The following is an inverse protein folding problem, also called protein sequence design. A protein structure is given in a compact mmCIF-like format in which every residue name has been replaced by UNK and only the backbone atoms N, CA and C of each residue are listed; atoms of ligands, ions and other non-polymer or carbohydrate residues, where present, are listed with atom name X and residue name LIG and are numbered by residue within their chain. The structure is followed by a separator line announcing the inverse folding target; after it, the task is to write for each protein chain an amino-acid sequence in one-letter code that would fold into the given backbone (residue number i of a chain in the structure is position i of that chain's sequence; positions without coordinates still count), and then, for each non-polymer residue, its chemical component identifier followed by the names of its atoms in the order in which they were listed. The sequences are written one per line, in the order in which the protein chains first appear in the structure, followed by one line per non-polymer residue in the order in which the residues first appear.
data_IF_747049498525
#
_entry.id   IF_747049498525
#
_cell.length_a   1.000
_cell.length_b   1.000
_cell.length_c   1.000
_cell.angle_alpha   90.00
_cell.angle_beta   90.00
_cell.angle_gamma   90.00
#
_symmetry.space_group_name_H-M   'P 1'
#
loop_
_entity.id
_entity.type
_entity.pdbx_description
1 polymer ?
#
# COMPACT_ATOMS: atom_id res chain seq x y z
N UNK A 1 -44.94 -16.39 9.07
CA UNK A 1 -44.56 -15.85 9.70
C UNK A 1 -43.28 -15.75 9.93
N UNK A 2 -42.13 -15.05 9.37
CA UNK A 2 -40.32 -15.23 9.35
C UNK A 2 -40.22 -14.03 10.17
N UNK A 3 -40.01 -14.04 11.25
CA UNK A 3 -39.35 -13.23 12.30
C UNK A 3 -37.94 -12.95 11.77
N UNK A 4 -37.53 -12.08 11.14
CA UNK A 4 -36.63 -11.47 11.04
C UNK A 4 -35.61 -10.90 12.16
N UNK A 5 -34.28 -11.22 12.77
CA UNK A 5 -33.38 -10.76 13.57
C UNK A 5 -32.64 -9.91 12.95
N UNK A 6 -32.88 -8.88 13.30
CA UNK A 6 -31.95 -7.79 13.35
C UNK A 6 -30.75 -7.47 14.33
N UNK A 7 -29.83 -7.98 13.81
CA UNK A 7 -28.29 -7.82 14.34
C UNK A 7 -27.84 -5.94 14.66
N UNK A 8 -27.50 -5.51 15.70
CA UNK A 8 -27.15 -4.16 15.78
C UNK A 8 -25.79 -4.24 16.10
N UNK A 9 -24.94 -4.06 15.03
CA UNK A 9 -23.57 -3.63 15.36
C UNK A 9 -23.37 -2.69 15.98
N UNK A 10 -22.96 -2.62 17.18
CA UNK A 10 -22.56 -1.61 18.65
C UNK A 10 -20.87 -1.47 17.96
N UNK A 11 -20.78 -0.06 17.29
CA UNK A 11 -19.19 0.18 17.08
C UNK A 11 -18.86 1.07 18.20
N UNK A 12 -17.67 0.07 18.91
CA UNK A 12 -17.35 0.34 20.11
C UNK A 12 -15.96 1.05 20.33
N UNK A 13 -15.91 2.72 20.08
CA UNK A 13 -15.24 3.59 19.99
C UNK A 13 -13.94 3.31 20.88
N UNK A 14 -12.84 3.20 21.05
CA UNK A 14 -11.57 2.96 21.77
C UNK A 14 -10.55 4.24 21.44
N UNK A 15 -11.07 5.16 22.65
CA UNK A 15 -9.79 6.35 23.04
C UNK A 15 -9.05 5.77 23.77
N UNK A 16 -7.84 5.66 23.12
CA UNK A 16 -6.78 6.01 23.59
C UNK A 16 -5.61 7.01 23.74
N UNK A 17 -6.13 7.19 26.25
CA UNK A 17 -5.29 8.62 26.28
C UNK A 17 -3.84 7.95 26.76
N UNK A 18 -3.05 8.83 26.20
CA UNK A 18 -1.54 8.92 26.30
C UNK A 18 -1.35 9.93 27.53
N UNK A 19 -0.94 9.25 28.13
CA UNK A 19 -0.51 10.36 29.60
C UNK A 19 1.08 10.21 29.50
N UNK A 20 1.55 11.39 29.12
CA UNK A 20 3.26 11.62 29.35
C UNK A 20 3.22 12.15 30.47
N UNK A 21 4.16 11.32 31.53
CA UNK A 21 4.75 11.63 32.62
C UNK A 21 5.97 12.22 32.77
N UNK A 22 5.69 13.36 32.60
CA UNK A 22 7.14 14.26 32.57
C UNK A 22 7.96 14.15 33.98
N UNK A 23 9.46 13.43 33.80
CA UNK A 23 10.20 13.21 34.98
C UNK A 23 11.30 14.15 34.99
N UNK A 24 11.40 15.21 35.96
CA UNK A 24 12.18 16.30 35.78
C UNK A 24 13.36 16.11 36.42
N UNK A 25 14.54 16.15 35.46
CA UNK A 25 15.73 15.68 36.07
C UNK A 25 16.60 17.06 35.89
N UNK A 26 16.68 17.55 37.71
CA UNK A 26 17.57 18.60 37.86
C UNK A 26 19.00 18.51 37.38
N UNK A 27 19.05 20.12 36.57
CA UNK A 27 20.14 20.52 36.02
C UNK A 27 21.58 20.55 37.08
N UNK A 28 22.79 20.07 37.16
CA UNK A 28 23.53 20.31 37.74
C UNK A 28 24.51 21.41 36.56
N UNK A 29 24.49 22.47 37.23
CA UNK A 29 25.47 24.00 36.27
C UNK A 29 27.14 23.00 36.11
N UNK A 30 27.50 22.69 35.27
CA UNK A 30 28.69 22.86 35.02
C UNK A 30 28.96 23.94 33.69
N UNK A 31 30.27 24.55 34.12
CA UNK A 31 30.71 25.99 33.82
C UNK A 31 30.82 25.58 32.25
N UNK A 32 30.96 26.59 31.48
CA UNK A 32 31.35 26.63 29.72
C UNK A 32 32.07 26.32 29.48
N UNK A 33 33.23 24.84 29.00
CA UNK A 33 33.80 24.94 28.04
C UNK A 33 33.25 26.04 26.83
N UNK A 34 34.27 26.92 26.16
CA UNK A 34 34.60 27.17 24.89
C UNK A 34 35.05 26.24 24.36
N UNK A 35 34.12 25.54 23.17
CA UNK A 35 34.15 24.53 22.20
C UNK A 35 35.01 25.79 21.16
N UNK A 36 35.51 25.69 19.95
CA UNK A 36 36.14 26.33 18.76
C UNK A 36 34.67 26.05 17.84
N UNK A 37 34.46 27.02 17.14
CA UNK A 37 33.13 26.55 16.48
C UNK A 37 32.98 25.75 15.40
N UNK A 38 32.17 24.93 16.21
CA UNK A 38 32.05 23.80 15.04
C UNK A 38 31.93 24.21 13.68
N UNK A 39 32.49 23.04 12.72
CA UNK A 39 32.11 23.71 11.22
C UNK A 39 30.45 23.10 10.85
N UNK A 40 29.80 23.71 10.83
CA UNK A 40 28.89 23.47 10.15
C UNK A 40 28.78 22.77 8.81
N UNK A 41 28.13 21.55 8.65
CA UNK A 41 28.23 21.13 7.26
C UNK A 41 27.33 21.92 6.49
N UNK A 42 27.92 22.56 5.22
CA UNK A 42 26.81 23.26 4.50
C UNK A 42 25.96 22.25 3.73
N UNK A 43 24.73 22.49 3.35
CA UNK A 43 23.81 21.83 3.56
C UNK A 43 24.48 21.34 2.06
N UNK A 44 24.34 20.48 1.58
CA UNK A 44 24.74 19.99 0.02
C UNK A 44 23.27 20.53 -0.49
N UNK A 45 24.18 21.55 -1.48
CA UNK A 45 22.57 21.77 -2.60
C UNK A 45 22.60 20.84 -3.75
N UNK A 46 22.17 20.14 -3.71
CA UNK A 46 21.83 19.22 -4.67
C UNK A 46 20.93 17.95 -4.11
N UNK A 47 19.74 18.42 -3.89
CA UNK A 47 18.55 17.50 -3.83
C UNK A 47 18.37 17.58 -5.14
N UNK A 48 18.88 16.41 -5.70
CA UNK A 48 17.98 16.23 -7.17
C UNK A 48 16.87 15.84 -7.09
N UNK A 49 15.81 16.78 -7.61
CA UNK A 49 14.29 15.83 -7.20
C UNK A 49 14.11 14.37 -7.76
N UNK A 50 14.00 13.56 -7.41
CA UNK A 50 13.71 12.25 -7.86
C UNK A 50 12.63 12.08 -8.75
N UNK A 51 12.26 12.72 -9.83
CA UNK A 51 10.97 12.42 -10.47
C UNK A 51 10.62 11.17 -10.71
N UNK A 52 10.07 10.81 -10.08
CA UNK A 52 9.07 9.33 -10.16
C UNK A 52 8.28 9.43 -11.63
N UNK A 53 9.15 9.08 -12.62
CA UNK A 53 7.92 8.36 -13.94
C UNK A 53 6.98 7.60 -13.16
N UNK A 54 5.81 8.29 -13.37
CA UNK A 54 4.62 7.01 -13.34
C UNK A 54 4.65 6.01 -14.40
N UNK A 55 4.53 4.92 -14.04
CA UNK A 55 4.01 3.77 -15.15
C UNK A 55 2.50 3.89 -15.60
N UNK A 56 1.91 3.70 -16.55
CA UNK A 56 0.78 3.50 -17.00
C UNK A 56 0.05 2.16 -17.49
N UNK A 57 -0.30 1.62 -16.78
CA UNK A 57 -1.47 0.48 -17.08
C UNK A 57 -2.75 0.24 -17.70
N UNK A 58 -2.58 1.23 -17.94
CA UNK A 58 -4.12 1.63 -18.95
C UNK A 58 -3.93 0.34 -19.97
N UNK A 59 -5.26 -0.38 -20.15
CA UNK A 59 -5.43 -1.64 -20.67
C UNK A 59 -4.67 -3.02 -20.29
N UNK A 60 -3.99 -2.88 -18.78
CA UNK A 60 -3.68 -3.83 -18.94
C UNK A 60 -4.90 -5.31 -17.92
N UNK A 61 -4.78 -5.86 -18.03
CA UNK A 61 -5.36 -7.29 -16.94
C UNK A 61 -4.57 -7.97 -16.16
N UNK A 62 -4.56 -8.33 -15.21
CA UNK A 62 -3.34 -8.62 -14.81
C UNK A 62 -4.34 -10.28 -13.58
N UNK A 63 -4.06 -11.20 -13.60
CA UNK A 63 -4.35 -12.08 -12.45
C UNK A 63 -3.00 -12.14 -11.33
N UNK A 64 -3.52 -11.84 -10.25
CA UNK A 64 -2.80 -12.38 -8.83
C UNK A 64 -3.50 -13.39 -8.37
N UNK A 65 -2.77 -14.41 -7.72
CA UNK A 65 -3.06 -15.74 -7.33
C UNK A 65 -2.00 -15.56 -5.89
N UNK A 66 -3.04 -15.65 -5.19
CA UNK A 66 -2.76 -15.95 -3.39
C UNK A 66 -1.91 -17.31 -3.08
N UNK A 67 -0.82 -17.38 -2.47
CA UNK A 67 -0.73 -18.36 -1.77
C UNK A 67 0.01 -18.71 -0.35
N UNK A 68 0.06 -17.10 -0.20
CA UNK A 68 0.10 -16.79 1.62
C UNK A 68 -0.68 -15.84 2.14
N UNK A 69 -0.69 -15.42 3.25
CA UNK A 69 -1.53 -14.05 3.93
C UNK A 69 -2.84 -14.46 3.70
N UNK A 70 -3.39 -13.05 3.88
CA UNK A 70 -4.54 -13.32 4.40
C UNK A 70 -5.38 -13.63 3.01
N UNK A 71 -5.11 -12.92 1.72
CA UNK A 71 -5.73 -13.71 0.73
C UNK A 71 -5.44 -14.87 0.10
N UNK A 72 -4.87 -15.98 1.18
CA UNK A 72 -4.19 -17.46 0.26
C UNK A 72 -6.03 -17.82 -0.24
N UNK A 73 -5.46 -18.82 -1.27
CA UNK A 73 -6.77 -19.34 -1.76
C UNK A 73 -7.41 -18.72 -2.93
N UNK A 74 -7.23 -17.36 -2.96
CA UNK A 74 -7.85 -16.06 -3.93
C UNK A 74 -7.47 -16.03 -4.85
N UNK A 75 -7.69 -15.99 -6.56
CA UNK A 75 -7.53 -15.04 -7.62
C UNK A 75 -7.95 -14.17 -7.94
N UNK A 76 -7.43 -13.11 -7.72
CA UNK A 76 -7.86 -11.61 -8.66
C UNK A 76 -7.71 -11.29 -9.74
N UNK A 77 -8.52 -11.06 -10.84
CA UNK A 77 -8.17 -10.34 -12.02
C UNK A 77 -8.66 -8.86 -11.46
N UNK A 78 -7.37 -8.23 -11.82
CA UNK A 78 -7.37 -6.28 -11.97
C UNK A 78 -7.37 -6.40 -13.16
N UNK A 79 -7.97 -5.31 -13.07
CA UNK A 79 -8.54 -4.50 -14.85
C UNK A 79 -8.00 -3.48 -14.34
N UNK A 80 -7.05 -2.51 -14.86
CA UNK A 80 -6.38 -1.37 -15.53
C UNK A 80 -7.01 -0.76 -16.58
N UNK A 81 -7.82 0.28 -15.96
CA UNK A 81 -8.01 1.88 -17.11
C UNK A 81 -6.91 2.83 -16.78
N UNK A 82 -7.63 4.17 -17.56
CA UNK A 82 -6.78 5.24 -17.01
C UNK A 82 -6.32 5.89 -15.95
N UNK A 83 -7.18 5.62 -15.30
CA UNK A 83 -6.80 6.25 -13.80
C UNK A 83 -7.32 5.17 -12.41
N UNK A 84 -8.06 4.40 -13.10
CA UNK A 84 -8.61 3.82 -12.02
C UNK A 84 -8.21 1.90 -12.47
N UNK A 85 -8.77 1.27 -11.62
CA UNK A 85 -8.50 0.13 -11.47
C UNK A 85 -9.75 -0.91 -10.83
N UNK A 86 -9.93 -2.09 -11.39
CA UNK A 86 -11.01 -2.73 -10.72
C UNK A 86 -10.25 -3.89 -10.31
N UNK A 87 -10.71 -4.53 -9.29
CA UNK A 87 -10.21 -5.70 -8.84
C UNK A 87 -11.39 -7.14 -8.62
N UNK A 88 -11.75 -7.88 -9.20
CA UNK A 88 -12.68 -8.78 -8.97
C UNK A 88 -11.93 -10.14 -8.70
N UNK A 89 -12.30 -10.63 -7.23
CA UNK A 89 -11.90 -12.32 -7.14
C UNK A 89 -12.53 -13.06 -8.05
N UNK A 90 -11.92 -14.01 -9.06
CA UNK A 90 -12.21 -15.09 -10.70
C UNK A 90 -12.09 -16.64 -9.40
N UNK A 91 -11.49 -16.70 -8.51
CA UNK A 91 -11.61 -17.72 -8.04
C UNK A 91 -10.96 -17.61 -6.29
N UNK A 92 -11.48 -18.71 -5.67
CA UNK A 92 -11.43 -18.93 -4.15
C UNK A 92 -12.46 -18.40 -3.11
N UNK A 93 -12.88 -18.61 -1.93
CA UNK A 93 -13.71 -17.78 -0.99
C UNK A 93 -14.26 -16.58 -1.36
N UNK A 94 -13.60 -15.62 -2.16
CA UNK A 94 -14.14 -14.31 -2.36
C UNK A 94 -14.75 -14.09 -3.47
N UNK A 95 -15.06 -15.21 -4.21
CA UNK A 95 -15.74 -15.04 -5.23
C UNK A 95 -17.30 -14.55 -5.27
N UNK A 96 -17.54 -13.57 -6.01
CA UNK A 96 -19.01 -13.14 -5.59
C UNK A 96 -18.81 -11.81 -5.12
N UNK A 97 -17.90 -11.80 -4.14
CA UNK A 97 -17.75 -10.28 -3.59
C UNK A 97 -17.18 -9.13 -4.61
N UNK A 98 -17.83 -8.31 -3.90
CA UNK A 98 -17.87 -6.49 -4.54
C UNK A 98 -17.11 -6.19 -4.26
N UNK A 99 -16.52 -5.39 -5.00
CA UNK A 99 -15.04 -4.71 -4.41
C UNK A 99 -15.18 -3.24 -5.15
N UNK A 100 -15.34 -1.84 -4.45
CA UNK A 100 -15.45 -0.77 -5.42
C UNK A 100 -14.00 -0.33 -6.39
N UNK A 101 -14.20 0.26 -7.66
CA UNK A 101 -12.94 0.68 -8.63
C UNK A 101 -12.42 1.45 -7.64
N UNK A 102 -10.62 1.59 -7.54
CA UNK A 102 -9.85 2.51 -7.15
C UNK A 102 -8.80 2.94 -8.10
N UNK A 103 -8.55 4.60 -7.39
CA UNK A 103 -7.46 5.03 -8.51
C UNK A 103 -6.21 4.02 -7.95
N UNK A 104 -5.07 3.88 -8.90
CA UNK A 104 -3.93 3.59 -8.47
C UNK A 104 -2.74 4.56 -8.99
N UNK A 105 -2.06 4.41 -8.69
CA UNK A 105 -0.43 4.71 -9.28
C UNK A 105 0.50 4.09 -8.73
N UNK A 106 0.93 3.82 -10.56
CA UNK A 106 2.00 2.64 -10.96
C UNK A 106 3.65 3.45 -11.06
N UNK A 107 4.79 2.85 -10.35
CA UNK A 107 6.14 3.70 -10.37
C UNK A 107 7.39 2.28 -10.34
N UNK A 108 7.77 1.99 -11.42
CA UNK A 108 8.71 1.48 -11.79
C UNK A 108 9.98 1.65 -10.96
N UNK A 109 10.17 0.53 -10.07
CA UNK A 109 11.18 0.11 -8.92
C UNK A 109 12.68 -0.59 -9.43
N UNK A 110 12.06 -1.53 -10.72
CA UNK A 110 13.00 -1.87 -11.44
C UNK A 110 13.18 -2.36 -12.81
N UNK A 111 14.24 -3.25 -12.72
CA UNK A 111 14.36 -3.94 -14.12
C UNK A 111 12.54 -5.17 -14.02
N UNK A 112 11.65 -4.77 -14.96
CA UNK A 112 10.50 -5.97 -15.03
C UNK A 112 9.71 -5.78 -13.39
N UNK A 113 10.00 -4.08 -12.81
CA UNK A 113 9.13 -4.48 -10.97
C UNK A 113 8.73 -3.32 -11.45
N UNK A 114 7.26 -3.09 -11.08
CA UNK A 114 6.34 -2.13 -10.58
C UNK A 114 6.21 -2.06 -9.15
N UNK A 115 6.25 -0.77 -8.31
CA UNK A 115 4.80 -0.48 -7.05
C UNK A 115 3.98 -0.05 -7.54
N UNK A 116 3.20 -0.71 -7.49
CA UNK A 116 1.59 -0.22 -7.44
C UNK A 116 0.77 -0.04 -5.95
N UNK A 117 0.47 1.09 -6.21
CA UNK A 117 -0.77 1.94 -4.83
C UNK A 117 -2.10 1.60 -5.36
N UNK A 118 -3.22 0.63 -4.30
CA UNK A 118 -4.70 1.47 -4.79
C UNK A 118 -5.00 2.62 -3.99
N UNK A 119 -5.58 3.48 -4.04
CA UNK A 119 -6.28 4.28 -3.30
C UNK A 119 -7.55 4.65 -3.70
N UNK A 120 -8.16 4.46 -2.16
CA UNK A 120 -9.52 5.18 -2.14
C UNK A 120 -9.78 6.36 -2.52
N UNK A 121 -10.62 6.62 -3.65
CA UNK A 121 -10.70 7.53 -4.70
C UNK A 121 -11.53 8.91 -3.67
N UNK A 122 -12.28 8.78 -2.82
CA UNK A 122 -12.66 9.83 -1.46
C UNK A 122 -12.25 10.42 -0.75
N UNK A 123 -10.85 9.49 -0.28
CA UNK A 123 -10.16 10.18 1.37
C UNK A 123 -8.76 10.32 0.35
N UNK A 124 -8.10 9.58 -0.71
CA UNK A 124 -6.62 9.36 -0.89
C UNK A 124 -5.85 8.18 0.15
N UNK A 125 -7.13 7.47 0.72
CA UNK A 125 -5.88 6.53 1.71
C UNK A 125 -5.35 5.12 0.95
N UNK A 126 -4.16 4.71 1.11
CA UNK A 126 -4.08 3.54 0.61
C UNK A 126 -4.59 2.26 0.78
N UNK A 127 -5.46 1.85 -0.10
CA UNK A 127 -6.14 0.68 0.44
C UNK A 127 -5.48 -0.94 0.30
N UNK A 128 -4.55 -0.88 -0.83
CA UNK A 128 -3.61 -1.84 -1.17
C UNK A 128 -2.64 -1.36 -1.60
N UNK A 129 -0.95 -2.36 -1.18
CA UNK A 129 -0.24 -1.82 -1.98
C UNK A 129 1.10 -3.05 -2.52
N UNK A 130 1.08 -2.77 -3.35
CA UNK A 130 1.79 -4.16 -4.53
C UNK A 130 3.30 -3.75 -4.64
N UNK A 131 3.92 -4.83 -4.69
CA UNK A 131 5.33 -4.80 -5.47
C UNK A 131 5.05 -6.59 -6.49
N UNK A 132 5.20 -5.90 -7.54
CA UNK A 132 4.90 -7.19 -9.05
C UNK A 132 6.25 -7.45 -9.45
N UNK A 133 6.72 -8.20 -9.89
CA UNK A 133 8.20 -9.00 -10.40
C UNK A 133 7.49 -9.50 -11.48
N UNK A 134 7.59 -8.99 -12.72
CA UNK A 134 7.18 -9.49 -13.96
C UNK A 134 8.00 -9.85 -14.54
N UNK A 135 9.21 -10.36 -13.92
CA UNK A 135 10.46 -11.41 -14.65
C UNK A 135 10.15 -13.05 -13.51
N UNK A 136 10.06 -12.83 -12.44
CA UNK A 136 9.90 -13.87 -11.80
C UNK A 136 8.22 -14.22 -11.62
N UNK A 137 7.49 -13.83 -11.75
CA UNK A 137 5.90 -13.73 -11.65
C UNK A 137 5.33 -13.76 -10.34
N UNK A 138 6.50 -12.73 -9.26
CA UNK A 138 5.81 -12.77 -8.15
C UNK A 138 5.08 -11.48 -7.82
N UNK A 139 4.29 -11.92 -6.97
CA UNK A 139 3.72 -10.26 -6.50
C UNK A 139 3.79 -10.45 -4.69
N UNK A 140 3.80 -9.58 -4.14
CA UNK A 140 3.60 -9.14 -2.71
C UNK A 140 2.47 -7.99 -2.68
N UNK A 141 1.78 -8.21 -1.33
CA UNK A 141 0.37 -7.07 -1.51
C UNK A 141 0.30 -7.14 -0.20
N UNK A 142 0.28 -5.59 0.35
CA UNK A 142 0.06 -5.02 1.87
C UNK A 142 -1.30 -4.44 1.92
N UNK A 143 -2.06 -4.67 2.85
CA UNK A 143 -3.36 -3.72 2.96
C UNK A 143 -3.15 -3.17 4.64
N UNK A 144 -3.09 -1.76 4.06
CA UNK A 144 -3.46 -1.30 5.63
C UNK A 144 -4.99 -1.82 6.22
N UNK A 145 -4.58 -1.16 7.43
CA UNK A 145 -5.71 -1.47 8.67
C UNK A 145 -6.05 -2.82 8.89
N UNK A 146 -5.43 -3.73 7.99
CA UNK A 146 -5.91 -5.09 8.15
C UNK A 146 -5.90 -5.81 9.40
N UNK A 147 -5.48 -6.96 10.33
CA UNK A 147 -5.07 -7.26 11.09
C UNK A 147 -4.01 -8.13 11.05
N UNK A 148 -4.10 -8.90 9.63
CA UNK A 148 -3.12 -9.33 8.64
C UNK A 148 -3.03 -8.93 8.12
N UNK A 149 -2.13 -8.21 7.38
CA UNK A 149 -2.04 -7.12 6.17
C UNK A 149 -1.26 -7.99 4.95
N UNK A 150 -0.40 -8.46 5.54
CA UNK A 150 0.26 -9.29 4.14
C UNK A 150 -0.38 -9.96 3.28
N UNK A 151 0.03 -10.30 2.72
CA UNK A 151 -0.18 -11.67 1.01
C UNK A 151 0.80 -11.24 0.00
N UNK A 152 1.17 -12.62 -0.60
CA UNK A 152 2.06 -13.34 -1.38
C UNK A 152 1.75 -14.01 -2.41
N UNK A 153 2.33 -14.11 -3.81
CA UNK A 153 2.01 -15.13 -4.27
C UNK A 153 1.82 -14.69 -5.73
N UNK A 154 1.76 -15.50 -6.83
CA UNK A 154 2.11 -15.15 -8.61
C UNK A 154 0.93 -14.10 -8.96
N UNK A 155 1.98 -13.44 -9.77
CA UNK A 155 1.15 -12.26 -11.07
C UNK A 155 1.51 -13.03 -12.46
N UNK A 156 0.38 -12.77 -13.17
CA UNK A 156 -0.22 -13.12 -14.51
C UNK A 156 -0.27 -12.19 -15.21
N UNK A 157 0.12 -11.80 -16.52
CA UNK A 157 -0.48 -10.85 -17.68
C UNK A 157 -1.43 -11.33 -18.73
N UNK A 158 -2.45 -10.93 -18.39
CA UNK A 158 -3.71 -12.02 -18.99
C UNK A 158 -3.90 -10.80 -20.34
N UNK A 159 -3.80 -9.65 -20.31
CA UNK A 159 -3.96 -8.73 -21.08
C UNK A 159 -3.13 -7.42 -21.35
N UNK A 160 -2.21 -7.19 -22.02
CA UNK A 160 -1.12 -6.28 -22.31
C UNK A 160 -1.84 -4.59 -22.45
N UNK A 161 -1.41 -4.00 -21.70
CA UNK A 161 -1.59 -2.30 -22.46
C UNK A 161 -1.17 -2.44 -23.25
N UNK A 162 -0.87 -0.36 -23.25
CA UNK A 162 -0.40 0.18 -24.95
C UNK A 162 1.24 0.25 -24.11
N UNK A 163 1.72 0.45 -22.89
CA UNK A 163 3.30 0.44 -22.84
C UNK A 163 3.57 -1.01 -22.43
N UNK A 164 4.51 -0.79 -22.44
CA UNK A 164 5.55 -1.71 -22.68
C UNK A 164 5.70 -2.22 -21.03
N UNK A 165 5.94 -3.47 -20.27
CA UNK A 165 6.09 -3.54 -18.96
C UNK A 165 8.09 -3.18 -18.90
N UNK A 166 8.05 -2.52 -17.63
CA UNK A 166 9.37 -2.36 -17.36
C UNK A 166 10.52 -3.24 -17.44
#
# INVERSE_FOLDING_TARGET
MHSGKRILLAAAGLTVAIALAGTAVAAHATAPRSHPPAHQPRPASGASHLSLKRFDLNGYVLDTTYTLGRNTGNTFQQTYGHSMVQGVPIKGPLVGTKFPPEDYVAIPIGHHELYVTWLDPATFAIVDAFVMDFAHHTVFDYAPGSDHPESAGTVTVVQRGRSPLP
#
